data_IF_961743357294
#
_entry.id   IF_961743357294
#
_cell.length_a   1.000
_cell.length_b   1.000
_cell.length_c   1.000
_cell.angle_alpha   90.00
_cell.angle_beta   90.00
_cell.angle_gamma   90.00
#
_symmetry.space_group_name_H-M   'P 1'
#
loop_
_entity.id
_entity.type
_entity.pdbx_description
1 polymer ?
#
# COMPACT_ATOMS: atom_id res chain seq x y z
N UNK A 1 12.48 -12.33 -13.99
CA UNK A 1 11.85 -11.35 -14.47
C UNK A 1 12.43 -10.02 -14.86
N UNK A 2 11.82 -9.20 -15.46
CA UNK A 2 13.39 -8.25 -16.65
C UNK A 2 12.93 -6.90 -15.47
N UNK A 3 13.84 -5.84 -15.43
CA UNK A 3 13.67 -4.88 -14.94
C UNK A 3 12.24 -4.12 -14.92
N UNK A 4 12.07 -4.23 -16.41
CA UNK A 4 10.41 -3.73 -17.04
C UNK A 4 9.16 -4.08 -16.54
N UNK A 5 9.86 -5.64 -16.57
CA UNK A 5 8.29 -6.31 -15.80
C UNK A 5 8.08 -6.20 -14.62
N UNK A 6 9.08 -5.94 -13.55
CA UNK A 6 9.13 -5.64 -12.37
C UNK A 6 8.86 -4.19 -12.40
N UNK A 7 8.79 -2.96 -12.66
CA UNK A 7 8.16 -1.87 -12.77
C UNK A 7 6.79 -1.47 -13.59
N UNK A 8 6.77 -2.62 -14.31
CA UNK A 8 5.57 -2.53 -14.73
C UNK A 8 4.68 -3.42 -13.58
N UNK A 9 4.65 -4.16 -13.23
CA UNK A 9 3.99 -5.08 -11.89
C UNK A 9 4.08 -3.94 -10.74
N UNK A 10 4.93 -3.08 -10.72
CA UNK A 10 4.77 -2.39 -9.84
C UNK A 10 3.70 -0.89 -9.72
N UNK A 11 3.20 -0.71 -11.07
CA UNK A 11 2.68 0.27 -11.31
C UNK A 11 1.27 -0.28 -11.79
N UNK A 12 1.20 -1.48 -11.86
CA UNK A 12 -0.48 -2.12 -11.78
C UNK A 12 -0.93 -2.65 -10.17
N UNK A 13 0.10 -2.37 -9.65
CA UNK A 13 -0.54 -3.05 -8.56
C UNK A 13 -1.11 -1.67 -7.70
N UNK A 14 -0.22 -0.36 -7.83
CA UNK A 14 -0.59 0.69 -7.07
C UNK A 14 -2.08 1.05 -7.97
N UNK A 15 -2.37 0.86 -9.40
CA UNK A 15 -3.61 1.14 -10.07
C UNK A 15 -4.58 0.32 -9.46
N UNK A 16 -4.49 -0.88 -9.29
CA UNK A 16 -5.59 -1.60 -8.78
C UNK A 16 -6.27 -0.43 -7.57
N UNK A 17 -5.29 -0.40 -6.63
CA UNK A 17 -5.81 0.76 -5.66
C UNK A 17 -6.52 1.96 -6.05
N UNK A 18 -6.18 2.51 -7.26
CA UNK A 18 -6.84 3.51 -7.16
C UNK A 18 -8.20 3.19 -7.99
N UNK A 19 -7.96 2.35 -8.64
CA UNK A 19 -9.22 1.66 -9.01
C UNK A 19 -10.81 0.37 -8.12
N UNK A 20 -10.24 1.01 -6.72
CA UNK A 20 -10.76 0.48 -5.91
C UNK A 20 -11.08 -1.22 -6.02
N UNK A 21 -9.81 -1.57 -6.07
CA UNK A 21 -9.96 -2.73 -6.78
C UNK A 21 -8.93 -3.56 -6.03
N UNK A 22 -9.21 -3.70 -4.60
CA UNK A 22 -8.61 -4.38 -3.67
C UNK A 22 -8.15 -5.97 -4.29
N UNK A 23 -9.04 -6.65 -4.63
CA UNK A 23 -8.91 -7.77 -4.43
C UNK A 23 -7.94 -8.53 -6.06
N UNK A 24 -8.09 -7.72 -6.64
CA UNK A 24 -7.29 -7.26 -7.89
C UNK A 24 -5.58 -7.01 -7.49
N UNK A 25 -5.44 -6.36 -6.72
CA UNK A 25 -3.96 -5.77 -6.10
C UNK A 25 -3.64 -7.19 -5.41
N UNK A 26 -4.57 -7.50 -4.70
CA UNK A 26 -4.24 -8.76 -3.70
C UNK A 26 -3.82 -10.26 -4.77
N UNK A 27 -4.62 -10.06 -5.98
CA UNK A 27 -3.96 -11.56 -6.79
C UNK A 27 -2.89 -11.02 -7.18
N UNK A 28 -2.28 -9.85 -7.50
CA UNK A 28 -0.32 -9.62 -7.61
C UNK A 28 0.16 -10.03 -6.59
N UNK A 29 -0.07 -10.56 -5.42
CA UNK A 29 1.08 -10.95 -4.14
C UNK A 29 0.92 -12.47 -4.48
N UNK A 30 1.96 -12.91 -4.18
CA UNK A 30 2.57 -14.57 -3.70
C UNK A 30 1.42 -14.94 -2.52
N UNK A 31 0.92 -15.73 -2.48
CA UNK A 31 -0.22 -16.60 -0.82
C UNK A 31 0.68 -16.45 0.12
N UNK A 32 2.35 -16.70 -0.06
CA UNK A 32 2.61 -16.51 1.03
C UNK A 32 3.31 -14.82 1.12
N UNK A 33 2.82 -14.19 0.73
CA UNK A 33 3.40 -12.49 0.78
C UNK A 33 3.11 -11.90 1.96
N UNK A 34 4.05 -10.84 2.67
CA UNK A 34 4.17 -10.13 3.85
C UNK A 34 3.83 -8.92 3.50
N UNK A 35 3.21 -8.51 4.16
CA UNK A 35 3.18 -6.38 3.48
C UNK A 35 3.50 -5.91 5.41
N UNK A 36 4.19 -5.22 5.24
CA UNK A 36 4.89 -4.77 6.82
C UNK A 36 4.76 -3.05 6.53
N UNK A 37 3.80 -2.72 7.62
CA UNK A 37 3.81 -1.59 8.18
C UNK A 37 4.49 -0.34 8.77
N UNK A 38 5.44 0.56 8.37
CA UNK A 38 5.93 1.18 8.95
C UNK A 38 5.36 2.05 10.46
N UNK A 39 6.21 1.73 11.41
CA UNK A 39 5.63 2.48 12.98
C UNK A 39 6.28 1.64 14.07
N UNK A 40 5.61 2.13 15.37
CA UNK A 40 5.66 1.41 16.19
C UNK A 40 4.82 0.96 16.90
N UNK A 41 4.51 -0.08 17.41
CA UNK A 41 2.99 -1.05 18.03
C UNK A 41 2.51 0.37 18.91
N UNK A 42 3.35 0.57 19.85
CA UNK A 42 2.75 1.70 20.83
C UNK A 42 2.52 3.16 20.64
N UNK A 43 2.84 3.56 19.38
CA UNK A 43 2.37 4.73 18.50
C UNK A 43 1.58 4.60 17.75
N UNK A 44 1.69 3.56 17.01
CA UNK A 44 0.34 3.22 15.76
C UNK A 44 -0.06 1.61 15.79
N UNK A 45 -0.87 1.21 16.28
CA UNK A 45 -1.54 -0.03 16.47
C UNK A 45 -1.73 -0.27 15.09
N UNK A 46 -1.70 0.07 13.76
CA UNK A 46 -1.51 -0.26 12.29
C UNK A 46 -0.49 -1.15 11.98
N UNK A 47 0.53 -0.45 12.98
CA UNK A 47 2.02 -0.93 12.48
C UNK A 47 2.40 -2.16 12.62
N UNK A 48 3.34 -2.58 11.92
CA UNK A 48 3.63 -4.43 11.64
C UNK A 48 3.44 -4.81 10.44
N UNK A 49 3.46 -6.48 10.60
CA UNK A 49 3.80 -7.63 9.89
C UNK A 49 2.05 -7.58 9.89
N UNK A 50 2.02 -7.89 8.19
CA UNK A 50 0.35 -8.61 8.07
C UNK A 50 0.32 -9.81 7.40
N UNK A 51 0.17 -11.10 7.23
CA UNK A 51 -0.33 -11.66 5.81
C UNK A 51 -1.38 -11.24 5.19
N UNK A 52 -0.72 -11.56 3.51
CA UNK A 52 -2.04 -11.65 2.90
C UNK A 52 -3.36 -11.11 3.25
N UNK A 53 -4.14 -12.56 3.77
CA UNK A 53 -5.62 -12.49 4.32
C UNK A 53 -5.52 -11.21 5.20
N UNK A 54 -4.44 -10.62 6.12
CA UNK A 54 -4.57 -9.55 7.04
C UNK A 54 -4.51 -8.50 6.75
N UNK A 55 -3.66 -7.74 5.45
CA UNK A 55 -3.66 -6.80 4.89
C UNK A 55 -4.82 -6.75 4.06
N UNK A 56 -5.45 -7.88 3.22
CA UNK A 56 -6.48 -7.72 2.58
C UNK A 56 -7.99 -7.17 3.80
N UNK A 57 -7.96 -7.62 4.64
CA UNK A 57 -9.43 -6.83 5.66
C UNK A 57 -8.62 -5.54 6.18
N UNK A 58 -7.62 -5.37 6.39
CA UNK A 58 -7.67 -3.92 7.22
C UNK A 58 -7.53 -2.87 5.44
N UNK A 59 -6.70 -3.32 4.34
CA UNK A 59 -7.52 -2.18 2.94
C UNK A 59 -8.99 -2.29 2.82
N UNK A 60 -9.86 -3.76 2.88
CA UNK A 60 -11.04 -3.56 2.86
C UNK A 60 -12.12 -2.45 4.34
N UNK A 61 -11.32 -2.50 5.33
CA UNK A 61 -12.15 -1.51 5.69
C UNK A 61 -11.34 -0.46 6.36
N UNK A 62 -10.43 -0.05 5.61
CA UNK A 62 -10.23 1.29 5.37
C UNK A 62 -11.46 2.04 3.63
N UNK A 63 -11.11 0.92 3.01
CA UNK A 63 -11.95 1.40 1.81
C UNK A 63 -13.51 1.72 2.16
N UNK A 64 -13.71 0.93 3.21
CA UNK A 64 -15.56 1.45 3.93
C UNK A 64 -15.31 2.76 4.19
N UNK A 65 -14.79 3.62 4.47
CA UNK A 65 -14.48 4.32 5.29
C UNK A 65 -13.90 5.83 4.18
N UNK A 66 -14.04 5.59 2.77
CA UNK A 66 -13.65 6.02 1.67
C UNK A 66 -14.71 6.32 0.52
N UNK A 67 -15.68 6.82 0.80
CA UNK A 67 -16.90 6.92 0.09
C UNK A 67 -16.22 7.14 -1.48
N UNK A 68 -15.33 7.97 -2.09
CA UNK A 68 -14.89 8.19 -3.19
C UNK A 68 -13.41 7.53 -3.57
N UNK A 69 -13.44 6.76 -2.86
CA UNK A 69 -11.75 6.03 -2.63
C UNK A 69 -10.73 6.35 -2.67
N UNK A 70 -9.83 5.80 -2.73
CA UNK A 70 -8.21 6.56 -2.40
C UNK A 70 -7.45 6.53 -4.12
N UNK A 71 -7.50 7.75 -4.23
CA UNK A 71 -6.92 8.10 -5.38
C UNK A 71 -4.82 7.89 -5.28
N UNK A 72 -4.23 6.98 -5.81
CA UNK A 72 -3.11 7.22 -5.69
C UNK A 72 -2.31 7.17 -7.20
N UNK A 73 -1.14 8.10 -6.94
CA UNK A 73 -0.24 8.68 -7.78
C UNK A 73 1.35 8.11 -7.58
N UNK A 74 2.12 7.33 -8.43
CA UNK A 74 3.01 6.54 -8.63
C UNK A 74 4.04 8.55 -8.62
N UNK A 75 5.14 8.84 -8.16
CA UNK A 75 5.78 9.86 -8.75
C UNK A 75 7.25 9.34 -8.90
N UNK A 76 7.47 8.38 -8.50
CA UNK A 76 9.21 7.89 -9.27
C UNK A 76 9.00 6.42 -9.07
N UNK A 77 10.07 5.44 -9.40
CA UNK A 77 10.37 4.42 -9.16
C UNK A 77 11.85 4.01 -9.74
N UNK A 78 12.53 2.69 -9.08
CA UNK A 78 13.56 2.18 -9.91
C UNK A 78 13.52 1.04 -9.26
N UNK A 79 14.12 0.07 -9.77
CA UNK A 79 14.42 -1.28 -9.66
C UNK A 79 16.00 -1.98 -9.85
N UNK A 80 16.10 -3.10 -9.33
CA UNK A 80 17.28 -3.48 -9.29
C UNK A 80 17.12 -4.79 -8.67
N UNK A 81 17.07 -5.86 -9.52
CA UNK A 81 16.75 -7.20 -9.50
C UNK A 81 15.86 -7.49 -9.14
N UNK A 82 15.19 -8.06 -8.09
CA UNK A 82 14.13 -8.31 -7.81
C UNK A 82 13.11 -6.69 -6.67
N UNK A 83 13.90 -6.19 -6.57
CA UNK A 83 13.28 -4.84 -5.77
C UNK A 83 13.06 -3.51 -6.42
N UNK A 84 12.05 -3.34 -6.27
CA UNK A 84 11.25 -2.26 -6.40
C UNK A 84 11.04 -0.78 -5.61
N UNK A 85 11.72 -0.36 -5.74
CA UNK A 85 11.76 1.43 -4.66
C UNK A 85 10.46 1.84 -5.33
N UNK A 86 9.51 2.49 -4.99
CA UNK A 86 8.60 3.83 -5.52
C UNK A 86 7.99 4.67 -4.36
N UNK A 87 8.11 5.59 -4.87
CA UNK A 87 7.41 7.04 -4.18
C UNK A 87 5.85 7.25 -4.78
N UNK A 88 5.20 7.57 -3.68
CA UNK A 88 4.22 7.64 -4.27
C UNK A 88 3.17 8.51 -3.34
N UNK A 89 2.14 8.72 -3.63
CA UNK A 89 1.36 9.59 -2.93
C UNK A 89 -0.16 9.12 -3.16
N UNK A 90 -0.89 9.60 -1.83
CA UNK A 90 -2.39 9.13 -2.13
C UNK A 90 -3.34 10.52 -1.76
N UNK A 91 -4.69 10.44 -2.06
CA UNK A 91 -5.59 11.21 -1.94
C UNK A 91 -6.87 10.92 -1.90
N UNK A 92 -7.70 11.09 0.32
CA UNK A 92 -9.23 10.44 -0.31
C UNK A 92 -9.69 10.86 0.66
N UNK A 93 -10.90 10.78 0.56
CA UNK A 93 -11.54 11.84 1.91
C UNK A 93 -12.55 11.18 2.52
N UNK A 94 -12.30 11.24 3.98
CA UNK A 94 -13.23 9.84 4.95
C UNK A 94 -14.71 10.30 4.85
N UNK A 95 -15.40 9.53 5.39
CA UNK A 95 -16.91 10.09 5.64
C UNK A 95 -16.97 10.88 6.63
N UNK A 96 -15.72 10.72 7.83
CA UNK A 96 -15.93 12.19 9.19
C UNK A 96 -15.43 13.12 8.25
N UNK A 97 -15.30 13.41 7.87
CA UNK A 97 -14.38 14.71 6.83
C UNK A 97 -13.54 15.02 6.82
N UNK A 98 -12.65 14.14 7.59
CA UNK A 98 -10.92 14.06 6.87
C UNK A 98 -10.55 14.02 6.04
N UNK A 99 -9.37 14.40 5.77
CA UNK A 99 -8.37 14.38 4.09
C UNK A 99 -7.43 13.11 4.70
N UNK A 100 -7.44 12.25 3.56
CA UNK A 100 -5.99 11.61 4.53
C UNK A 100 -5.08 11.87 2.67
N UNK A 101 -4.41 12.58 2.76
CA UNK A 101 -3.47 12.57 1.98
C UNK A 101 -1.90 12.16 1.80
N UNK A 102 -1.43 10.86 1.88
CA UNK A 102 -0.37 10.28 2.20
C UNK A 102 1.00 10.60 1.26
N UNK A 103 1.85 10.89 1.96
CA UNK A 103 3.29 10.00 1.38
C UNK A 103 3.90 8.80 1.54
N UNK A 104 4.33 8.21 0.52
CA UNK A 104 4.62 6.70 0.49
C UNK A 104 6.03 6.30 -0.07
N UNK A 105 6.76 5.88 0.75
CA UNK A 105 7.85 5.08 -0.03
C UNK A 105 7.53 3.55 0.36
N UNK A 106 7.86 2.96 -0.97
CA UNK A 106 7.00 1.48 -1.08
C UNK A 106 8.11 0.61 -1.22
N UNK A 107 8.93 -0.25 -0.92
CA UNK A 107 9.86 -1.19 -1.34
C UNK A 107 9.14 -2.62 -2.01
N UNK A 108 9.05 -3.13 -2.94
CA UNK A 108 8.32 -4.61 -3.41
C UNK A 108 9.58 -5.32 -3.58
N UNK A 109 9.13 -6.50 -3.05
CA UNK A 109 10.32 -7.24 -3.35
C UNK A 109 9.21 -8.45 -4.18
N UNK A 110 9.64 -8.80 -5.84
CA UNK A 110 9.13 -9.95 -6.53
C UNK A 110 9.60 -11.32 -6.74
N UNK A 111 8.60 -12.10 -6.96
CA UNK A 111 9.07 -13.58 -7.14
C UNK A 111 8.15 -13.91 -8.33
N UNK A 112 8.69 -14.60 -9.17
CA UNK A 112 7.98 -15.11 -10.39
C UNK A 112 6.55 -14.36 -10.96
N UNK A 113 6.80 -13.02 -10.88
CA UNK A 113 5.78 -12.22 -11.59
C UNK A 113 4.56 -11.71 -10.64
N UNK A 114 5.03 -11.64 -9.61
CA UNK A 114 4.57 -11.49 -8.27
C UNK A 114 4.66 -10.74 -7.57
N UNK A 115 4.51 -9.63 -6.54
CA UNK A 115 4.91 -9.23 -5.50
C UNK A 115 4.58 -10.35 -3.93
N UNK A 116 5.84 -10.43 -3.61
CA UNK A 116 5.71 -11.41 -2.27
C UNK A 116 6.22 -10.41 -0.99
N UNK A 117 6.64 -9.47 -1.28
CA UNK A 117 6.77 -8.45 0.10
C UNK A 117 6.64 -7.13 -0.18
N UNK A 118 5.99 -6.09 0.47
CA UNK A 118 5.68 -4.83 0.64
C UNK A 118 5.98 -4.52 2.01
N UNK A 119 6.65 -3.45 1.65
CA UNK A 119 7.34 -3.00 2.95
C UNK A 119 6.74 -0.85 2.66
N UNK A 120 6.03 -0.77 3.66
CA UNK A 120 5.29 0.59 3.48
C UNK A 120 5.96 1.74 4.27
N UNK A 121 6.54 2.53 3.65
CA UNK A 121 7.12 3.37 4.61
C UNK A 121 6.02 4.89 4.63
N UNK A 122 5.86 5.75 5.34
CA UNK A 122 4.87 6.72 5.08
C UNK A 122 5.01 7.56 6.69
N UNK A 123 4.39 8.79 6.17
CA UNK A 123 4.02 9.41 7.37
C UNK A 123 3.25 8.39 8.25
N UNK A 124 3.86 8.41 9.61
CA UNK A 124 2.95 7.81 10.57
C UNK A 124 1.81 8.91 11.53
N UNK A 125 2.69 9.90 11.81
CA UNK A 125 1.76 11.24 12.47
C UNK A 125 0.45 11.10 11.95
N UNK A 126 0.46 10.99 10.33
CA UNK A 126 -0.71 11.72 9.88
C UNK A 126 -1.52 10.46 9.68
N UNK A 127 -0.63 9.29 9.73
CA UNK A 127 -2.01 7.48 9.64
C UNK A 127 -3.03 8.36 10.90
N UNK A 128 -1.90 8.10 12.25
CA UNK A 128 -2.40 8.18 12.82
C UNK A 128 -3.54 9.68 13.27
N UNK A 129 -3.39 10.85 12.83
CA UNK A 129 -4.54 11.79 12.93
C UNK A 129 -5.41 11.93 12.20
N UNK A 130 -5.36 10.60 11.03
CA UNK A 130 -6.27 10.54 10.30
C UNK A 130 -7.23 9.52 10.82
N UNK A 131 -6.60 8.42 11.16
CA UNK A 131 -7.28 7.29 11.23
C UNK A 131 -7.31 7.28 12.87
N UNK A 132 -6.97 7.48 13.61
CA UNK A 132 -6.62 6.94 15.35
C UNK A 132 -7.19 7.99 15.86
N UNK A 133 -6.95 9.07 15.66
CA UNK A 133 -7.06 10.69 16.37
C UNK A 133 -8.66 10.73 17.27
N UNK A 134 -8.91 10.46 18.59
CA UNK A 134 -10.46 10.94 18.45
C UNK A 134 -10.66 12.22 18.48
#
# INVERSE_FOLDING_TARGET
MSVEENKRLARQFIDRFTANDIAGALDLMTDDATWWLAGKPEHLPASGVYSKEQIGRLLRDMAGHLPSGLKMTVKGLVCEGDKVAMEAESYGELRNGRVYNQEYHFLLTTRDGRIKEVREYLDTQHVYATWFRQ
#
